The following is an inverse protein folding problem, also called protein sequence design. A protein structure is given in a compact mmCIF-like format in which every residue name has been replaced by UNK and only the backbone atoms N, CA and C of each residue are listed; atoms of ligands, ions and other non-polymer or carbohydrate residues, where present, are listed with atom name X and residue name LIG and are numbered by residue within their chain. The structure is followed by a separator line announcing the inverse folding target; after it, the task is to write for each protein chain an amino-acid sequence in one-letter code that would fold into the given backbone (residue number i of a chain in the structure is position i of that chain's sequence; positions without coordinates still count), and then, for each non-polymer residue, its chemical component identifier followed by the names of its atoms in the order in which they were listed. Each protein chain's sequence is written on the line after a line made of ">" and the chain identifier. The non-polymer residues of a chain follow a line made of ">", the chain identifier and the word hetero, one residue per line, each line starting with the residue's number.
data_IF_752714119339
#
_entry.id   IF_752714119339
#
_cell.length_a   1.000
_cell.length_b   1.000
_cell.length_c   1.000
_cell.angle_alpha   90.00
_cell.angle_beta   90.00
_cell.angle_gamma   90.00
#
_symmetry.space_group_name_H-M   'P 1'
#
loop_
_entity.id
_entity.type
_entity.pdbx_description
1 polymer ?
#
# COMPACT_ATOMS: atom_id res chain seq x y z
N UNK A 1 -5.95 -6.82 -21.15
CA UNK A 1 -6.81 -5.87 -19.99
C UNK A 1 -8.46 -6.12 -19.91
N UNK A 2 -9.22 -6.48 -18.80
CA UNK A 2 -10.64 -6.64 -18.59
C UNK A 2 -10.68 -6.46 -17.40
N UNK A 3 -12.57 -6.57 -17.16
CA UNK A 3 -12.58 -6.33 -15.55
C UNK A 3 -11.79 -6.96 -14.33
N UNK A 4 -11.61 -6.48 -13.67
CA UNK A 4 -11.10 -6.40 -12.28
C UNK A 4 -11.76 -7.63 -11.50
N UNK A 5 -10.76 -8.12 -11.40
CA UNK A 5 -11.15 -9.82 -10.99
C UNK A 5 -10.89 -9.65 -8.77
N UNK A 6 -11.47 -10.10 -7.46
CA UNK A 6 -11.40 -9.51 -5.75
C UNK A 6 -11.34 -11.08 -5.44
N UNK A 7 -10.23 -11.96 -5.71
CA UNK A 7 -10.78 -13.17 -4.99
C UNK A 7 -10.43 -13.37 -3.07
N UNK A 8 -11.03 -14.01 -2.73
CA UNK A 8 -10.83 -13.76 -1.20
C UNK A 8 -10.46 -15.92 -1.39
N UNK A 9 -8.96 -16.22 -0.74
CA UNK A 9 -8.43 -16.71 -0.48
C UNK A 9 -9.57 -17.82 0.63
N UNK A 10 -10.02 -19.08 0.69
CA UNK A 10 -10.81 -19.82 1.81
C UNK A 10 -10.07 -21.29 1.69
N UNK A 11 -10.26 -21.91 3.23
CA UNK A 11 -10.06 -23.19 3.38
C UNK A 11 -9.69 -24.07 2.00
N UNK A 12 -10.43 -23.91 1.15
CA UNK A 12 -10.71 -25.06 -0.14
C UNK A 12 -10.33 -24.26 -1.23
N UNK A 13 -9.45 -23.14 -1.52
CA UNK A 13 -9.69 -22.69 -2.47
C UNK A 13 -9.67 -21.00 -3.39
N UNK A 14 -10.00 -20.69 -3.74
CA UNK A 14 -10.52 -18.65 -3.93
C UNK A 14 -12.02 -18.69 -4.14
N UNK A 15 -12.69 -17.53 -4.18
CA UNK A 15 -13.53 -16.95 -4.37
C UNK A 15 -14.05 -15.59 -4.75
N UNK A 16 -14.42 -15.57 -5.89
CA UNK A 16 -14.65 -14.32 -6.53
C UNK A 16 -15.86 -13.53 -5.66
N UNK A 17 -15.22 -12.48 -5.15
CA UNK A 17 -15.92 -11.94 -4.01
C UNK A 17 -15.67 -9.90 -4.85
N UNK A 18 -15.69 -9.35 -5.58
CA UNK A 18 -15.75 -8.21 -7.01
C UNK A 18 -17.15 -7.53 -6.48
N UNK A 19 -17.82 -8.42 -6.34
CA UNK A 19 -19.59 -7.99 -6.42
C UNK A 19 -19.60 -7.35 -5.33
N UNK A 20 -19.83 -8.16 -4.07
CA UNK A 20 -19.76 -8.43 -2.61
C UNK A 20 -19.05 -7.48 -2.44
N UNK A 21 -18.01 -7.10 -2.68
CA UNK A 21 -16.89 -6.15 -2.25
C UNK A 21 -16.74 -4.73 -2.66
N UNK A 22 -17.72 -4.35 -3.94
CA UNK A 22 -18.05 -3.36 -4.66
C UNK A 22 -16.96 -2.69 -5.67
N UNK A 23 -15.72 -3.66 -6.23
CA UNK A 23 -15.11 -3.40 -7.17
C UNK A 23 -15.64 -4.26 -8.42
N UNK A 24 -16.30 -4.94 -8.83
CA UNK A 24 -16.95 -5.65 -9.93
C UNK A 24 -17.14 -4.56 -10.97
N UNK A 25 -16.38 -3.86 -11.71
CA UNK A 25 -17.18 -3.03 -12.65
C UNK A 25 -16.74 -3.36 -14.25
N UNK A 26 -17.05 -3.57 -15.11
CA UNK A 26 -16.81 -3.56 -16.50
C UNK A 26 -15.81 -2.59 -16.71
N UNK A 27 -14.82 -3.21 -17.86
CA UNK A 27 -13.87 -2.38 -18.59
C UNK A 27 -12.71 -3.39 -19.12
N UNK A 28 -11.24 -1.95 -18.89
CA UNK A 28 -10.52 -2.61 -19.07
C UNK A 28 -9.35 -1.73 -18.28
N UNK A 29 -8.36 -2.66 -17.60
CA UNK A 29 -7.75 -1.77 -16.39
C UNK A 29 -5.97 -2.39 -16.55
N UNK A 30 -5.16 -1.58 -16.19
CA UNK A 30 -3.68 -1.95 -16.40
C UNK A 30 -3.14 -2.39 -15.26
N UNK A 31 -3.22 -1.78 -14.48
CA UNK A 31 -2.93 -1.93 -13.21
C UNK A 31 -3.49 -1.59 -11.95
N UNK A 32 -3.31 -2.21 -10.96
CA UNK A 32 -3.59 -1.80 -9.57
C UNK A 32 -2.66 -1.31 -8.23
N UNK A 33 -2.76 -0.31 -7.28
CA UNK A 33 -1.96 -0.50 -6.04
C UNK A 33 -2.77 -0.26 -4.67
N UNK A 34 -2.56 -0.46 -4.38
CA UNK A 34 -2.87 -0.91 -2.57
C UNK A 34 -2.63 -0.23 -1.71
N UNK A 35 -3.07 0.71 -0.75
CA UNK A 35 -2.47 1.17 0.38
C UNK A 35 -3.18 2.41 1.12
N UNK A 36 -2.80 2.06 2.74
CA UNK A 36 -3.76 2.80 3.46
C UNK A 36 -3.61 4.31 3.60
N UNK A 37 -4.68 4.70 2.70
CA UNK A 37 -4.03 6.28 2.21
C UNK A 37 -4.98 7.30 3.38
N UNK A 38 -5.84 6.85 3.84
CA UNK A 38 -6.52 7.91 5.09
C UNK A 38 -5.98 7.16 6.48
N UNK A 39 -5.08 6.39 6.61
CA UNK A 39 -4.60 6.13 7.84
C UNK A 39 -5.78 5.24 8.58
N UNK A 40 -6.67 4.96 8.31
CA UNK A 40 -8.07 4.20 9.03
C UNK A 40 -7.81 2.40 9.60
N UNK A 41 -6.29 1.76 8.96
CA UNK A 41 -5.98 0.87 9.18
C UNK A 41 -5.79 -0.44 8.52
N UNK A 42 -6.76 -0.15 7.27
CA UNK A 42 -7.19 -0.87 5.99
C UNK A 42 -6.81 -0.14 5.08
N UNK A 43 -6.34 -1.17 3.91
CA UNK A 43 -6.00 -0.80 2.61
C UNK A 43 -6.77 -0.41 1.56
N UNK A 44 -6.65 0.70 0.96
CA UNK A 44 -7.45 1.48 -0.27
C UNK A 44 -6.85 1.15 -1.14
N UNK A 45 -7.90 0.98 -2.64
CA UNK A 45 -7.26 0.23 -3.69
C UNK A 45 -7.46 1.41 -5.00
N UNK A 46 -6.47 2.35 -5.31
CA UNK A 46 -6.54 2.76 -6.86
C UNK A 46 -6.42 1.53 -8.08
N UNK A 47 -7.12 1.81 -8.98
CA UNK A 47 -7.14 0.85 -10.12
C UNK A 47 -7.36 1.82 -11.48
N UNK A 48 -6.21 2.06 -12.43
CA UNK A 48 -6.37 2.34 -13.59
C UNK A 48 -7.06 1.82 -14.76
N UNK A 49 -7.61 3.25 -15.52
CA UNK A 49 -8.48 2.11 -16.57
C UNK A 49 -7.09 2.59 -17.43
N UNK A 50 -7.51 1.56 -18.81
CA UNK A 50 -6.85 1.49 -19.98
C UNK A 50 -7.45 2.94 -21.02
N UNK A 51 -6.48 3.63 -22.31
CA UNK A 51 -7.12 3.92 -23.27
C UNK A 51 -6.98 2.99 -24.45
N UNK A 52 -7.93 2.07 -25.26
CA UNK A 52 -8.39 1.52 -26.14
C UNK A 52 -8.83 1.63 -27.22
N UNK A 53 -8.79 1.56 -28.36
CA UNK A 53 -9.86 1.73 -29.72
C UNK A 53 -10.50 3.00 -29.37
N UNK A 54 -9.76 3.65 -28.93
CA UNK A 54 -10.26 5.00 -29.09
C UNK A 54 -11.42 5.84 -28.34
N UNK A 55 -10.81 4.56 -27.17
CA UNK A 55 -11.94 4.44 -25.71
C UNK A 55 -10.89 4.54 -24.51
N UNK A 56 -11.40 5.69 -23.75
CA UNK A 56 -10.83 6.03 -22.41
C UNK A 56 -11.51 5.26 -21.13
N UNK A 57 -11.05 4.13 -20.53
CA UNK A 57 -11.88 3.19 -19.38
C UNK A 57 -11.63 4.23 -18.52
N UNK A 58 -12.47 4.53 -17.35
CA UNK A 58 -12.28 5.79 -15.99
C UNK A 58 -11.48 5.20 -15.06
N UNK A 59 -10.78 5.51 -14.27
CA UNK A 59 -9.82 5.27 -13.20
C UNK A 59 -10.47 5.46 -11.86
N UNK A 60 -10.31 4.76 -11.02
CA UNK A 60 -11.13 4.38 -10.21
C UNK A 60 -10.21 4.41 -8.75
N UNK A 61 -10.25 5.01 -7.12
CA UNK A 61 -10.49 5.15 -5.78
C UNK A 61 -11.02 4.81 -5.22
N UNK A 62 -10.74 3.84 -4.80
CA UNK A 62 -11.62 2.84 -3.80
C UNK A 62 -11.36 3.04 -2.28
N UNK A 63 -11.80 3.62 -1.33
CA UNK A 63 -11.96 3.71 -0.08
C UNK A 63 -12.23 2.26 0.54
N UNK A 64 -11.70 1.45 1.55
CA UNK A 64 -12.23 0.36 1.73
C UNK A 64 -12.79 0.81 3.89
N UNK A 65 -13.99 0.71 3.24
CA UNK A 65 -14.95 0.79 4.99
C UNK A 65 -16.16 -0.60 4.86
N UNK A 66 -15.82 -1.15 6.29
CA UNK A 66 -16.62 -2.28 6.67
C UNK A 66 -16.69 -3.48 5.40
N UNK A 67 -15.88 -4.20 5.37
CA UNK A 67 -15.98 -5.18 3.74
C UNK A 67 -16.04 -4.69 2.80
N UNK A 68 -16.34 -3.66 2.34
CA UNK A 68 -16.63 -2.75 0.92
C UNK A 68 -15.80 -2.07 0.50
N UNK A 69 -15.42 -1.34 -0.63
CA UNK A 69 -15.33 -1.15 -1.06
C UNK A 69 -15.79 0.21 -1.96
N UNK A 70 -15.81 1.36 -1.54
CA UNK A 70 -16.38 2.79 -2.70
C UNK A 70 -15.77 3.74 -3.24
N UNK A 71 -16.17 3.84 -4.71
CA UNK A 71 -15.44 4.93 -5.01
C UNK A 71 -15.46 6.24 -4.83
N UNK A 72 -13.57 6.99 -4.29
CA UNK A 72 -14.00 8.17 -4.07
C UNK A 72 -13.09 8.80 -4.70
N UNK A 73 -12.42 8.84 -5.84
CA UNK A 73 -12.15 9.14 -6.57
C UNK A 73 -11.73 10.70 -6.37
N UNK A 74 -10.55 11.45 -6.64
CA UNK A 74 -10.49 12.74 -6.44
C UNK A 74 -10.66 13.27 -7.74
N UNK A 75 -11.24 14.62 -7.79
CA UNK A 75 -11.58 15.44 -8.78
C UNK A 75 -10.33 15.53 -9.81
N UNK A 76 -9.08 15.74 -8.84
CA UNK A 76 -7.55 15.88 -9.49
C UNK A 76 -7.13 14.35 -9.93
N UNK A 77 -7.25 13.51 -9.63
CA UNK A 77 -7.50 12.05 -10.39
C UNK A 77 -8.16 11.67 -11.35
N UNK A 78 -9.43 11.95 -11.27
CA UNK A 78 -10.32 11.82 -12.12
C UNK A 78 -10.26 12.44 -14.15
N UNK A 79 -9.16 13.46 -13.61
CA UNK A 79 -9.23 14.31 -14.42
C UNK A 79 -7.70 13.78 -15.61
N UNK A 80 -6.91 13.41 -14.80
CA UNK A 80 -5.84 12.49 -15.30
C UNK A 80 -6.12 11.10 -16.00
N UNK A 81 -5.22 10.48 -16.97
CA UNK A 81 -5.50 9.42 -17.67
C UNK A 81 -4.71 8.75 -17.51
N UNK A 82 -4.71 7.77 -16.51
CA UNK A 82 -3.59 6.88 -16.28
C UNK A 82 -3.75 5.38 -17.16
N UNK A 83 -2.62 4.84 -17.50
CA UNK A 83 -2.76 3.72 -18.72
C UNK A 83 -2.10 2.80 -18.48
N UNK A 84 -1.03 2.79 -17.24
CA UNK A 84 0.48 1.96 -17.31
C UNK A 84 0.63 1.86 -15.94
N UNK A 85 1.03 2.63 -14.99
CA UNK A 85 1.98 2.56 -13.98
C UNK A 85 0.92 3.19 -12.71
N UNK A 86 1.08 3.00 -11.32
CA UNK A 86 1.11 3.36 -10.24
C UNK A 86 1.52 3.05 -9.05
N UNK A 87 1.64 4.28 -8.57
CA UNK A 87 3.00 3.69 -7.36
C UNK A 87 2.38 4.81 -6.31
N UNK A 88 1.89 4.20 -4.96
CA UNK A 88 1.75 4.74 -3.49
C UNK A 88 3.07 4.65 -2.99
N UNK A 89 3.44 6.10 -2.18
CA UNK A 89 4.44 6.36 -1.77
C UNK A 89 4.55 7.91 -0.87
N UNK A 90 5.12 8.41 -0.27
CA UNK A 90 5.36 9.53 0.52
C UNK A 90 6.61 10.05 0.41
N UNK A 91 6.01 11.18 -0.68
CA UNK A 91 7.25 11.36 -1.77
C UNK A 91 7.74 12.81 -0.87
N UNK A 92 7.03 13.88 -0.61
CA UNK A 92 7.24 15.29 0.15
C UNK A 92 7.48 14.88 1.80
N UNK A 93 7.47 13.45 2.82
CA UNK A 93 7.93 13.08 3.74
C UNK A 93 6.70 13.38 4.59
N UNK A 94 5.62 13.56 4.49
CA UNK A 94 4.37 14.22 5.32
C UNK A 94 3.98 13.20 6.19
N UNK A 95 4.19 12.21 5.50
CA UNK A 95 3.64 10.81 6.28
C UNK A 95 2.57 10.52 5.64
N UNK A 96 1.66 10.86 4.65
CA UNK A 96 0.66 10.47 4.08
C UNK A 96 1.27 9.81 2.74
N UNK A 97 0.25 9.06 2.16
CA UNK A 97 0.58 7.95 0.52
C UNK A 97 0.20 9.18 -0.05
N UNK A 98 1.71 9.97 -1.11
CA UNK A 98 0.80 10.61 -1.91
C UNK A 98 0.92 9.13 -3.40
N UNK A 99 0.12 9.98 -4.62
CA UNK A 99 0.04 8.76 -5.76
C UNK A 99 0.59 9.61 -6.76
N UNK A 100 1.82 8.49 -7.42
CA UNK A 100 2.10 8.95 -8.60
C UNK A 100 1.70 7.96 -10.03
N UNK A 101 1.61 8.97 -10.93
CA UNK A 101 1.15 7.93 -12.39
C UNK A 101 1.84 8.24 -13.82
N UNK A 102 1.63 7.13 -14.30
CA UNK A 102 2.21 6.93 -15.47
C UNK A 102 1.23 6.51 -16.62
N UNK A 103 1.68 6.88 -17.90
CA UNK A 103 0.47 6.89 -19.14
C UNK A 103 0.65 7.87 -20.44
N UNK A 104 -0.41 7.30 -21.60
CA UNK A 104 -0.54 8.47 -22.36
C UNK A 104 0.19 9.82 -22.35
N UNK A 105 0.09 10.55 -20.83
CA UNK A 105 0.75 11.82 -21.00
C UNK A 105 1.69 12.05 -20.15
N UNK A 106 1.69 13.69 -19.82
CA UNK A 106 2.70 13.55 -18.66
C UNK A 106 2.16 12.87 -17.34
N UNK A 107 3.29 12.46 -16.79
CA UNK A 107 3.29 11.60 -15.31
C UNK A 107 3.19 12.87 -14.40
N UNK A 108 1.91 12.39 -13.56
CA UNK A 108 1.52 13.17 -12.30
C UNK A 108 2.52 12.57 -11.26
N UNK A 109 2.10 13.46 -10.58
CA UNK A 109 2.39 12.69 -8.63
C UNK A 109 1.25 13.95 -8.09
N UNK A 110 0.70 13.67 -7.45
CA UNK A 110 -0.66 13.61 -6.45
C UNK A 110 -0.80 13.29 -4.89
N UNK A 111 -0.11 14.61 -4.78
CA UNK A 111 0.19 14.82 -2.95
C UNK A 111 -1.03 14.97 -2.10
N UNK A 112 -1.05 13.91 -0.97
CA UNK A 112 -2.24 13.59 -0.19
C UNK A 112 -2.41 14.64 0.56
N UNK A 113 -3.51 15.35 1.02
CA UNK A 113 -3.27 16.12 1.47
C UNK A 113 -4.31 15.78 2.55
N UNK A 114 -4.23 14.83 3.10
CA UNK A 114 -5.15 14.80 4.34
C UNK A 114 -4.62 15.15 5.56
N UNK A 115 -5.46 15.40 6.54
CA UNK A 115 -5.06 16.40 7.69
C UNK A 115 -4.05 15.57 8.28
N UNK A 116 -2.90 16.64 8.89
CA UNK A 116 -1.85 16.48 9.32
C UNK A 116 -1.49 15.57 10.91
N UNK A 117 -2.72 15.75 11.51
CA UNK A 117 -3.36 14.83 12.45
C UNK A 117 -2.92 13.54 12.18
N UNK A 118 -4.24 12.84 11.08
CA UNK A 118 -4.15 11.78 10.27
C UNK A 118 -2.98 11.25 9.75
N UNK A 119 -2.17 12.37 8.85
CA UNK A 119 -0.59 11.85 8.40
C UNK A 119 0.75 11.25 9.13
N UNK A 120 0.60 12.25 10.52
CA UNK A 120 1.61 11.37 11.41
C UNK A 120 1.29 9.84 11.67
N UNK A 121 -0.25 9.28 11.72
CA UNK A 121 -0.59 8.23 12.06
C UNK A 121 0.30 6.76 11.09
N UNK A 122 0.74 6.92 10.84
CA UNK A 122 2.14 5.84 10.15
C UNK A 122 3.40 5.63 10.69
N UNK A 123 3.74 4.32 10.45
CA UNK A 123 5.33 3.93 10.39
C UNK A 123 5.90 3.23 9.40
N UNK A 124 6.65 3.86 9.03
CA UNK A 124 7.49 3.92 7.56
C UNK A 124 8.62 2.81 8.22
N UNK A 125 9.20 1.79 7.69
CA UNK A 125 9.69 0.85 8.07
C UNK A 125 10.55 -0.13 7.03
N UNK A 126 12.42 0.78 6.92
CA UNK A 126 13.35 0.55 6.57
C UNK A 126 13.81 -0.98 6.70
N UNK A 127 13.78 -1.94 5.64
CA UNK A 127 14.19 -2.95 6.40
C UNK A 127 15.87 -3.11 5.41
N UNK A 128 17.10 -3.64 6.22
CA UNK A 128 18.17 -3.73 5.40
C UNK A 128 18.98 -5.14 5.83
N UNK A 129 19.48 -5.64 5.42
CA UNK A 129 20.50 -6.37 5.52
C UNK A 129 21.71 -6.24 6.66
N UNK A 130 22.42 -7.18 6.84
CA UNK A 130 23.34 -7.27 7.95
C UNK A 130 24.24 -6.34 8.02
N UNK A 131 24.61 -5.53 6.30
CA UNK A 131 25.73 -4.94 5.77
C UNK A 131 25.19 -3.76 5.76
N UNK A 132 23.52 -3.25 6.20
CA UNK A 132 22.64 -2.14 5.68
C UNK A 132 22.53 -1.88 4.15
N UNK A 133 22.61 -2.69 3.61
CA UNK A 133 21.81 -2.94 1.91
C UNK A 133 20.71 -3.51 2.29
N UNK A 134 19.42 -3.09 0.77
CA UNK A 134 18.30 -2.88 0.53
C UNK A 134 18.32 -3.70 0.32
N UNK A 135 18.07 -4.96 0.36
CA UNK A 135 18.39 -6.40 -0.71
C UNK A 135 17.23 -7.45 -0.17
N UNK A 136 16.18 -7.55 0.71
CA UNK A 136 15.68 -8.21 1.67
C UNK A 136 14.41 -7.93 1.44
N UNK A 137 13.60 -7.94 -0.31
CA UNK A 137 12.52 -8.02 -0.82
C UNK A 137 11.59 -9.57 -0.88
N UNK A 138 10.76 -9.51 -0.02
CA UNK A 138 10.06 -10.59 0.42
C UNK A 138 10.32 -10.81 2.00
N UNK A 139 10.73 -9.52 2.90
CA UNK A 139 10.75 -9.33 4.30
C UNK A 139 9.40 -8.91 4.54
N UNK A 140 8.81 -10.00 5.55
CA UNK A 140 6.99 -9.19 6.26
C UNK A 140 7.67 -8.39 7.97
N UNK A 141 6.82 -7.59 7.42
CA UNK A 141 6.75 -6.79 8.47
C UNK A 141 5.30 -6.29 9.18
N UNK A 142 5.45 -6.70 10.59
CA UNK A 142 4.61 -6.65 11.45
C UNK A 142 4.37 -5.70 12.35
N UNK A 143 3.28 -5.09 12.48
CA UNK A 143 3.18 -3.38 13.61
C UNK A 143 1.94 -4.15 14.45
N UNK A 144 2.88 -4.48 15.98
CA UNK A 144 1.73 -4.29 16.49
C UNK A 144 1.43 -3.30 17.68
N UNK A 145 0.02 -3.27 18.54
CA UNK A 145 0.13 -2.33 20.16
C UNK A 145 1.50 -2.91 21.12
N UNK A 146 2.10 -1.63 21.22
CA UNK A 146 3.02 -1.73 22.05
C UNK A 146 2.95 -2.25 22.89
N UNK A 147 3.79 -3.39 23.17
CA UNK A 147 3.53 -4.46 24.68
C UNK A 147 2.72 -5.66 24.38
N UNK A 148 2.17 -6.07 23.49
CA UNK A 148 1.14 -6.73 23.31
C UNK A 148 0.91 -7.69 21.78
N UNK A 149 0.31 -8.87 21.41
CA UNK A 149 0.02 -9.46 20.21
C UNK A 149 -1.46 -8.71 19.53
N UNK A 150 -1.71 -7.70 20.04
CA UNK A 150 -2.59 -7.26 18.73
C UNK A 150 -1.77 -6.92 17.77
N UNK A 151 -2.29 -6.99 16.30
CA UNK A 151 -1.69 -7.05 15.05
C UNK A 151 -2.41 -5.90 14.56
N UNK A 152 -1.81 -4.60 14.23
CA UNK A 152 -2.44 -3.29 13.54
C UNK A 152 -2.68 -3.27 11.91
N UNK A 153 -1.16 -4.04 11.61
CA UNK A 153 -0.69 -3.83 10.10
C UNK A 153 0.32 -4.83 9.79
N UNK A 154 -0.36 -4.85 8.14
CA UNK A 154 1.46 -5.60 8.10
C UNK A 154 1.62 -5.52 6.82
N UNK A 155 2.84 -5.35 5.93
CA UNK A 155 3.35 -5.20 4.68
C UNK A 155 4.25 -6.25 4.48
N UNK A 156 4.78 -5.86 3.06
CA UNK A 156 5.70 -7.00 2.93
C UNK A 156 6.72 -5.96 1.91
N UNK A 157 8.33 -6.34 2.43
CA UNK A 157 9.65 -5.02 1.46
C UNK A 157 8.72 -6.08 -0.21
N UNK A 158 8.31 -4.97 -1.03
CA UNK A 158 8.21 -5.19 -1.99
C UNK A 158 9.42 -5.80 -2.94
N UNK A 159 9.28 -6.78 -3.78
CA UNK A 159 10.08 -6.71 -5.29
C UNK A 159 9.64 -6.32 -6.82
N UNK A 160 8.22 -6.17 -6.68
CA UNK A 160 7.57 -5.49 -7.49
C UNK A 160 5.99 -5.22 -7.36
N UNK A 161 4.95 -4.29 -7.93
CA UNK A 161 4.07 -3.99 -7.49
C UNK A 161 3.32 -4.05 -8.85
N UNK A 162 3.18 -3.60 -9.78
CA UNK A 162 1.98 -3.38 -10.78
C UNK A 162 2.92 -3.43 -11.98
N UNK A 163 1.67 -3.09 -13.04
CA UNK A 163 2.21 -3.35 -14.78
C UNK A 163 3.49 -1.65 -14.51
N UNK A 164 4.34 -1.57 -15.51
CA UNK A 164 5.81 -0.35 -15.19
C UNK A 164 6.13 0.20 -14.15
N UNK A 165 5.67 -0.57 -12.68
CA UNK A 165 5.50 0.10 -11.59
C UNK A 165 6.15 -0.67 -10.66
N UNK A 166 6.93 -0.22 -9.47
CA UNK A 166 7.29 -0.70 -7.75
C UNK A 166 6.89 0.53 -6.95
N UNK A 167 6.21 -0.16 -6.08
CA UNK A 167 6.39 0.53 -4.29
C UNK A 167 7.75 0.23 -4.03
N UNK A 168 8.37 1.53 -3.66
CA UNK A 168 9.39 1.15 -3.37
C UNK A 168 9.51 1.61 -1.54
N UNK A 169 10.29 1.08 -0.74
CA UNK A 169 10.27 1.33 0.27
C UNK A 169 10.80 2.09 0.64
N UNK A 170 10.60 2.70 1.74
CA UNK A 170 9.97 2.07 3.08
C UNK A 170 8.84 1.71 3.18
N UNK A 171 8.59 0.41 4.21
CA UNK A 171 7.22 -0.21 3.80
C UNK A 171 6.26 0.69 4.99
N UNK A 172 5.20 1.27 4.29
CA UNK A 172 4.24 2.22 4.67
C UNK A 172 3.02 1.72 5.50
N UNK A 173 2.77 1.27 6.79
CA UNK A 173 1.95 0.99 7.46
C UNK A 173 0.86 2.16 7.87
N UNK A 174 -0.01 2.72 7.78
CA UNK A 174 -1.14 3.25 7.98
C UNK A 174 -1.99 2.88 9.43
N UNK A 175 -2.23 3.67 10.45
CA UNK A 175 -2.75 3.12 11.89
C UNK A 175 -4.22 4.01 12.79
N UNK A 176 -5.16 3.32 12.54
CA UNK A 176 -6.57 4.16 13.30
C UNK A 176 -6.10 4.75 14.64
N UNK A 177 -5.46 3.89 15.30
CA UNK A 177 -4.73 4.84 16.63
C UNK A 177 -3.52 4.35 16.88
N UNK A 178 -2.41 4.54 17.34
CA UNK A 178 -1.37 4.17 18.41
C UNK A 178 -0.55 5.49 18.14
N UNK A 179 0.15 5.96 19.74
CA UNK A 179 1.44 6.69 19.64
C UNK A 179 2.83 5.95 19.82
N UNK A 180 2.66 4.89 20.05
CA UNK A 180 3.94 3.70 20.27
C UNK A 180 3.06 2.44 19.43
N UNK A 181 4.17 1.57 19.09
CA UNK A 181 4.22 -0.11 18.45
C UNK A 181 5.15 -0.54 18.46
N UNK A 182 5.38 -2.05 18.15
CA UNK A 182 5.98 -2.51 18.41
C UNK A 182 6.23 -3.62 16.93
N UNK A 183 7.57 -3.23 15.98
CA UNK A 183 7.60 -3.81 14.83
C UNK A 183 8.83 -5.31 14.89
N UNK A 184 8.09 -6.02 14.06
CA UNK A 184 8.42 -7.96 13.80
C UNK A 184 8.56 -7.08 12.62
N UNK A 185 9.91 -7.80 12.16
CA UNK A 185 10.61 -8.15 10.78
C UNK A 185 10.68 -9.53 10.71
N UNK A 186 10.22 -10.37 9.62
CA UNK A 186 10.66 -11.59 9.66
C UNK A 186 10.82 -11.49 8.07
N UNK A 187 12.07 -12.63 7.90
CA UNK A 187 13.09 -12.96 6.78
C UNK A 187 13.43 -14.08 6.79
N UNK A 188 13.29 -15.10 5.62
CA UNK A 188 14.03 -16.37 5.39
C UNK A 188 15.33 -16.32 5.24
N UNK A 189 16.45 -16.50 5.89
CA UNK A 189 17.81 -16.76 5.75
C UNK A 189 18.28 -18.01 6.30
N UNK A 190 19.34 -18.30 5.93
CA UNK A 190 19.77 -19.90 6.11
C UNK A 190 19.27 -20.91 6.64
N UNK A 191 17.68 -21.13 5.65
CA UNK A 191 16.85 -21.95 5.54
C UNK A 191 15.95 -22.36 6.78
N UNK A 192 16.14 -21.55 8.25
CA UNK A 192 15.10 -21.06 8.72
C UNK A 192 14.23 -19.47 8.91
N UNK A 193 13.32 -19.03 9.71
CA UNK A 193 13.02 -17.55 9.98
C UNK A 193 13.50 -16.92 10.76
N UNK A 194 14.19 -15.73 10.07
CA UNK A 194 14.62 -15.03 11.29
C UNK A 194 13.79 -13.64 11.81
N UNK A 195 13.55 -13.37 12.81
CA UNK A 195 13.17 -12.46 13.44
C UNK A 195 13.77 -11.37 13.98
N UNK A 196 13.33 -9.95 13.94
CA UNK A 196 14.10 -8.88 14.37
C UNK A 196 12.57 -7.89 14.82
N UNK A 197 13.23 -7.59 16.08
CA UNK A 197 12.48 -6.58 17.12
C UNK A 197 12.37 -5.33 17.35
N UNK A 198 11.80 -4.28 16.92
CA UNK A 198 11.82 -3.34 17.81
C UNK A 198 10.85 -2.75 18.41
N UNK A 199 10.82 -2.59 19.90
CA UNK A 199 9.83 -2.03 20.56
C UNK A 199 9.49 -0.71 21.27
N UNK A 200 8.33 -0.46 21.24
CA UNK A 200 7.84 0.96 21.57
C UNK A 200 8.55 2.40 20.63
N UNK A 201 8.40 1.65 19.60
CA UNK A 201 8.16 2.92 17.84
C UNK A 201 7.70 4.13 18.25
N UNK A 202 8.00 4.93 18.01
CA UNK A 202 6.54 6.22 17.98
C UNK A 202 6.50 5.76 16.78
N UNK A 203 5.01 6.37 17.17
CA UNK A 203 4.33 6.96 15.31
C UNK A 203 4.13 8.32 14.93
N UNK A 204 5.24 8.93 14.44
CA UNK A 204 4.85 10.26 13.94
C UNK A 204 4.66 10.35 12.48
N UNK A 205 4.71 9.35 11.87
CA UNK A 205 4.68 9.51 10.20
C UNK A 205 5.95 9.66 9.51
N UNK A 206 6.60 10.40 9.70
CA UNK A 206 7.97 11.25 9.23
C UNK A 206 9.21 10.32 9.32
N UNK A 207 9.73 9.52 10.83
CA UNK A 207 10.49 9.54 10.80
C UNK A 207 10.32 7.86 9.70
N UNK A 208 11.69 7.08 9.23
CA UNK A 208 12.10 6.20 8.75
C UNK A 208 12.86 5.72 9.79
N UNK A 209 12.04 3.76 10.66
CA UNK A 209 12.43 3.40 11.23
C UNK A 209 13.62 2.19 10.32
N UNK A 210 14.53 2.11 10.92
CA UNK A 210 15.40 0.86 10.27
C UNK A 210 15.89 -0.02 11.23
N UNK A 211 15.16 -1.32 10.69
CA UNK A 211 15.90 -2.70 10.89
C UNK A 211 16.24 -3.07 10.20
N UNK A 212 17.45 -3.24 10.92
CA UNK A 212 18.64 -4.50 10.30
C UNK A 212 18.51 -5.87 11.08
N UNK A 213 18.59 -6.60 9.67
CA UNK A 213 18.05 -7.79 9.92
C UNK A 213 19.78 -8.88 10.61
N UNK A 214 19.52 -9.92 11.55
CA UNK A 214 20.82 -10.30 11.87
C UNK A 214 21.56 -11.53 11.07
#
# INVERSE_FOLDING_TARGET
>A
YGPPGLFLNTTSGWRDAGAEWGVAVDGRYDTCVLGDVNHDGRLDLYLDGTVTQGKNWPDYFYLQASGRFTDAIPPEVAAITADHGALLHDFDGDGALDLALTGQGPHALLLNTIGEDTARRAVRVQVLDRRGRATTAGAEVRVFRAGTRQLLGMGLVDAGSGYDSQSVAPVHIGLASAERVDIQVTWPANGTRQVTMRRAVHVDGRRVTVVRLR
#
